data_IF_869343375345
#
_entry.id   IF_869343375345
#
_cell.length_a   1.000
_cell.length_b   1.000
_cell.length_c   1.000
_cell.angle_alpha   90.00
_cell.angle_beta   90.00
_cell.angle_gamma   90.00
#
_symmetry.space_group_name_H-M   'P 1'
#
loop_
_entity.id
_entity.type
_entity.pdbx_description
1 polymer ?
#
# COMPACT_ATOMS: atom_id res chain seq x y z
N UNK A 1 13.36 -36.62 -40.31
CA UNK A 1 12.61 -36.90 -39.84
C UNK A 1 12.30 -35.30 -39.68
N UNK A 2 11.01 -34.73 -39.85
CA UNK A 2 10.30 -33.56 -39.97
C UNK A 2 8.58 -33.76 -40.37
N UNK A 3 8.07 -33.02 -38.85
CA UNK A 3 6.52 -33.90 -39.03
C UNK A 3 5.76 -32.60 -39.46
N UNK A 4 4.84 -32.76 -40.07
CA UNK A 4 3.73 -31.67 -40.34
C UNK A 4 3.80 -30.74 -39.22
N UNK A 5 3.98 -29.42 -39.83
CA UNK A 5 3.64 -28.18 -38.79
C UNK A 5 1.76 -27.78 -39.13
N UNK A 6 1.41 -27.46 -37.62
CA UNK A 6 -0.38 -26.93 -37.83
C UNK A 6 0.02 -25.88 -38.36
N UNK A 7 -1.14 -25.56 -38.70
CA UNK A 7 -1.44 -23.79 -38.80
C UNK A 7 -2.17 -23.53 -37.38
N UNK A 8 -1.85 -22.23 -36.81
CA UNK A 8 -1.72 -21.87 -35.60
C UNK A 8 -3.29 -20.93 -36.76
N UNK A 9 -3.84 -21.02 -35.71
CA UNK A 9 -5.38 -20.40 -35.55
C UNK A 9 -5.05 -18.67 -35.23
N UNK A 10 -6.32 -17.88 -35.46
CA UNK A 10 -5.88 -16.40 -35.08
C UNK A 10 -6.33 -16.42 -33.36
N UNK A 11 -4.93 -16.02 -32.75
CA UNK A 11 -5.22 -15.36 -31.43
C UNK A 11 -6.23 -14.12 -32.01
N UNK A 12 -7.39 -14.06 -30.98
CA UNK A 12 -8.42 -13.14 -31.05
C UNK A 12 -8.16 -11.74 -29.89
N UNK A 13 -8.36 -10.53 -30.23
CA UNK A 13 -7.68 -9.58 -29.75
C UNK A 13 -8.44 -9.59 -28.00
N UNK A 14 -7.97 -9.96 -27.04
CA UNK A 14 -8.61 -9.48 -25.75
C UNK A 14 -8.63 -8.01 -25.60
N UNK A 15 -10.09 -7.77 -26.02
CA UNK A 15 -10.29 -6.20 -25.78
C UNK A 15 -9.73 -6.03 -24.21
N UNK A 16 -9.34 -4.66 -24.17
CA UNK A 16 -9.06 -4.19 -22.73
C UNK A 16 -10.14 -4.03 -22.38
N UNK A 17 -10.42 -4.91 -20.97
CA UNK A 17 -11.20 -4.45 -20.15
C UNK A 17 -11.50 -3.03 -19.45
N UNK A 18 -12.37 -2.48 -19.40
CA UNK A 18 -12.94 -0.94 -19.11
C UNK A 18 -12.10 -0.69 -17.73
N UNK A 19 -11.23 0.06 -17.82
CA UNK A 19 -11.28 0.33 -16.26
C UNK A 19 -11.94 0.91 -15.50
N UNK A 20 -12.46 0.42 -14.13
CA UNK A 20 -13.49 0.44 -13.61
C UNK A 20 -13.83 1.97 -13.14
N UNK A 21 -14.54 2.69 -13.35
CA UNK A 21 -15.06 3.93 -12.88
C UNK A 21 -14.80 3.57 -11.12
N UNK A 22 -13.69 4.55 -10.37
CA UNK A 22 -13.59 4.29 -9.18
C UNK A 22 -14.95 4.38 -8.30
N UNK A 23 -15.29 2.97 -8.46
CA UNK A 23 -16.51 2.89 -7.44
C UNK A 23 -16.22 3.52 -5.81
N UNK A 24 -17.49 4.13 -5.54
CA UNK A 24 -16.94 4.83 -3.97
C UNK A 24 -16.44 3.84 -2.67
N UNK A 25 -16.62 2.48 -2.84
CA UNK A 25 -15.94 1.62 -2.40
C UNK A 25 -14.55 1.75 -2.57
N UNK A 26 -13.65 1.56 -3.50
CA UNK A 26 -12.55 1.69 -3.94
C UNK A 26 -11.81 2.92 -3.24
N UNK A 27 -12.68 4.29 -3.20
CA UNK A 27 -12.26 5.54 -2.77
C UNK A 27 -11.86 4.85 -1.01
N UNK A 28 -12.98 4.28 -0.11
CA UNK A 28 -12.91 3.95 0.88
C UNK A 28 -11.69 2.79 1.06
N UNK A 29 -11.61 1.86 0.04
CA UNK A 29 -10.38 1.25 0.60
C UNK A 29 -9.12 1.96 0.55
N UNK A 30 -8.64 2.65 -0.56
CA UNK A 30 -8.14 3.13 -0.30
C UNK A 30 -7.55 4.09 0.43
N UNK A 31 -8.01 5.26 1.14
CA UNK A 31 -7.84 5.81 2.25
C UNK A 31 -7.68 4.75 3.40
N UNK A 32 -8.56 3.78 3.64
CA UNK A 32 -8.39 2.48 4.32
C UNK A 32 -6.86 2.09 4.86
N UNK A 33 -6.41 1.66 3.43
CA UNK A 33 -5.00 1.22 3.17
C UNK A 33 -3.72 2.32 2.76
N UNK A 34 -4.20 3.42 2.63
CA UNK A 34 -3.30 4.45 3.51
C UNK A 34 -3.05 5.07 4.81
N UNK A 35 -4.36 4.76 5.73
CA UNK A 35 -4.51 4.64 7.09
C UNK A 35 -3.69 3.63 7.37
N UNK A 36 -3.48 2.45 6.97
CA UNK A 36 -2.86 1.55 7.59
C UNK A 36 -0.79 1.52 7.20
N UNK A 37 -0.67 2.21 6.35
CA UNK A 37 0.62 2.54 5.86
C UNK A 37 0.79 3.41 6.87
N UNK A 38 0.04 4.76 7.04
CA UNK A 38 0.69 5.86 8.09
C UNK A 38 0.81 5.37 9.39
N UNK A 39 0.15 4.49 9.83
CA UNK A 39 0.45 3.27 11.15
C UNK A 39 1.90 2.69 10.90
N UNK A 40 2.16 1.53 10.28
CA UNK A 40 2.90 1.15 9.90
C UNK A 40 4.15 2.01 9.85
N UNK A 41 4.26 3.05 9.28
CA UNK A 41 5.40 4.11 8.88
C UNK A 41 5.92 4.84 10.43
N UNK A 42 4.61 5.29 11.21
CA UNK A 42 4.61 5.39 12.86
C UNK A 42 5.29 4.05 13.19
N UNK A 43 5.24 2.93 13.52
CA UNK A 43 6.03 2.44 14.00
C UNK A 43 7.34 1.96 13.93
N UNK A 44 7.52 1.99 12.43
CA UNK A 44 8.99 1.72 12.25
C UNK A 44 9.57 3.22 12.55
N UNK A 45 9.18 4.43 12.60
CA UNK A 45 9.78 5.64 12.59
C UNK A 45 10.42 5.75 14.17
N UNK A 46 9.14 4.70 15.14
CA UNK A 46 9.77 4.71 16.93
C UNK A 46 10.88 3.75 16.74
N UNK A 47 10.69 2.73 16.07
CA UNK A 47 11.19 1.60 16.22
C UNK A 47 13.04 2.41 15.99
N UNK A 48 13.25 2.65 14.88
CA UNK A 48 14.13 3.10 13.89
C UNK A 48 15.07 4.46 14.84
N UNK A 49 14.00 5.22 15.67
CA UNK A 49 14.48 6.67 16.44
C UNK A 49 15.13 5.25 17.99
N UNK A 50 14.33 4.67 18.46
CA UNK A 50 14.64 3.89 19.77
C UNK A 50 15.71 2.95 19.26
N UNK A 51 16.40 2.69 18.03
CA UNK A 51 17.60 1.98 18.33
C UNK A 51 18.40 3.20 17.82
N UNK A 52 18.29 4.31 17.36
CA UNK A 52 19.14 4.98 17.43
C UNK A 52 19.55 5.61 18.98
N UNK A 53 18.64 5.76 20.19
CA UNK A 53 19.46 6.03 21.41
C UNK A 53 19.75 4.52 22.48
N UNK A 54 19.63 4.18 21.52
CA UNK A 54 20.61 2.76 22.64
C UNK A 54 22.20 2.94 22.75
N UNK A 55 22.57 3.91 21.49
CA UNK A 55 24.11 4.15 21.96
C UNK A 55 24.59 5.10 22.55
N UNK A 56 24.48 6.11 22.76
CA UNK A 56 25.18 7.56 23.03
C UNK A 56 24.14 8.45 24.02
N UNK A 57 23.26 8.33 24.34
CA UNK A 57 22.41 10.03 24.91
C UNK A 57 21.58 9.60 26.01
N UNK A 58 22.03 9.73 27.60
CA UNK A 58 21.06 10.42 28.45
C UNK A 58 20.84 12.03 27.87
N UNK A 59 19.39 12.12 28.32
CA UNK A 59 18.35 13.47 28.34
C UNK A 59 18.08 13.73 26.95
N UNK A 60 16.58 13.30 26.92
CA UNK A 60 15.80 13.86 25.75
C UNK A 60 14.69 14.17 26.66
N UNK A 61 14.40 15.61 27.15
CA UNK A 61 13.10 15.91 27.87
C UNK A 61 11.93 15.47 27.72
N UNK A 62 10.79 15.49 28.28
CA UNK A 62 9.64 14.70 27.76
C UNK A 62 8.71 15.71 26.84
N UNK A 63 8.89 16.76 26.87
CA UNK A 63 8.54 18.10 25.88
C UNK A 63 8.93 17.62 24.64
N UNK A 64 10.47 17.31 24.03
CA UNK A 64 11.18 17.18 23.23
C UNK A 64 9.89 15.86 22.69
N UNK A 65 10.00 14.96 23.02
CA UNK A 65 9.32 13.66 22.66
C UNK A 65 8.30 14.07 22.16
N UNK A 66 7.26 14.70 23.15
CA UNK A 66 5.72 14.95 22.59
C UNK A 66 5.79 15.48 20.98
N UNK A 67 6.80 16.81 20.76
CA UNK A 67 6.35 17.13 19.19
C UNK A 67 7.94 16.33 18.39
N UNK A 68 8.13 15.53 18.72
CA UNK A 68 8.58 14.53 17.82
C UNK A 68 7.89 13.35 17.33
N UNK A 69 6.87 12.79 18.14
CA UNK A 69 5.76 12.38 17.85
C UNK A 69 4.66 12.64 17.12
N UNK A 70 4.93 14.09 17.44
CA UNK A 70 3.40 14.78 15.94
C UNK A 70 4.35 15.21 15.07
N UNK A 71 5.45 15.10 14.56
CA UNK A 71 6.52 14.97 13.27
C UNK A 71 6.06 13.98 12.59
N UNK A 72 6.46 12.84 13.46
CA UNK A 72 6.54 11.49 12.74
C UNK A 72 5.26 10.97 12.39
N UNK A 73 4.07 11.76 12.21
CA UNK A 73 2.66 11.67 12.59
C UNK A 73 2.34 12.33 11.01
N UNK A 74 2.48 13.46 11.26
CA UNK A 74 2.51 14.40 9.83
C UNK A 74 3.42 14.02 8.86
N UNK A 75 4.50 13.45 9.19
CA UNK A 75 5.12 12.57 8.04
C UNK A 75 4.65 11.41 7.22
N UNK A 76 4.12 10.62 8.33
CA UNK A 76 3.90 9.33 7.55
C UNK A 76 2.49 9.66 7.12
N UNK A 77 1.84 10.11 7.56
CA UNK A 77 0.61 10.77 7.10
C UNK A 77 0.73 11.06 5.68
N UNK A 78 1.38 12.29 5.09
CA UNK A 78 1.97 12.66 3.87
C UNK A 78 2.78 11.37 2.86
N UNK A 79 3.53 10.70 4.00
CA UNK A 79 4.06 9.53 3.36
C UNK A 79 3.32 8.46 2.44
N UNK A 80 2.36 8.53 3.39
CA UNK A 80 0.93 7.33 3.05
C UNK A 80 0.40 8.20 1.55
N UNK A 81 -0.23 9.13 1.88
CA UNK A 81 -1.09 9.91 1.03
C UNK A 81 -0.42 9.85 -0.58
N UNK A 82 1.20 10.05 -0.74
CA UNK A 82 1.98 10.07 -2.33
C UNK A 82 2.39 8.92 -2.16
N UNK A 83 1.92 7.54 -1.20
CA UNK A 83 2.36 6.21 -1.88
C UNK A 83 3.81 5.95 -1.85
N UNK A 84 4.76 7.06 -0.83
CA UNK A 84 6.15 6.78 -0.70
C UNK A 84 6.71 5.13 -0.54
N UNK A 85 5.85 4.27 0.30
CA UNK A 85 5.98 3.29 0.26
C UNK A 85 5.73 2.07 -0.03
N UNK A 86 4.51 2.02 -0.79
CA UNK A 86 3.71 1.60 -1.95
C UNK A 86 2.64 0.38 -0.88
N UNK A 87 2.89 0.20 0.15
CA UNK A 87 2.01 -0.80 1.15
C UNK A 87 0.74 -0.59 0.90
N UNK A 88 0.15 0.58 0.84
CA UNK A 88 -1.14 1.18 1.26
C UNK A 88 -1.58 0.51 -0.48
N UNK A 89 -1.06 0.92 -1.57
CA UNK A 89 -1.21 0.01 -2.67
C UNK A 89 -1.33 -1.34 -3.37
N UNK A 90 -0.58 -2.35 -2.18
CA UNK A 90 -0.66 -3.39 -2.51
C UNK A 90 -1.31 -3.96 -1.84
N UNK A 91 -2.00 -3.55 -0.50
CA UNK A 91 -2.99 -3.90 0.25
C UNK A 91 -4.84 -3.51 -0.52
N UNK A 92 -4.43 -2.38 -1.37
CA UNK A 92 -5.87 -2.33 -2.18
C UNK A 92 -5.95 -2.90 -3.60
N UNK A 93 -4.86 -3.44 -3.94
CA UNK A 93 -4.81 -4.69 -5.25
C UNK A 93 -5.34 -5.71 -4.87
N UNK A 94 -5.01 -6.04 -3.71
CA UNK A 94 -5.37 -7.67 -2.83
C UNK A 94 -6.83 -7.84 -2.31
N UNK A 95 -7.15 -6.53 -1.89
CA UNK A 95 -8.58 -6.88 -1.23
C UNK A 95 -9.59 -6.28 -2.12
N UNK A 96 -9.56 -5.61 -3.49
CA UNK A 96 -9.94 -5.47 -4.85
C UNK A 96 -10.45 -6.56 -6.07
N UNK A 97 -9.41 -7.24 -5.58
CA UNK A 97 -9.38 -8.91 -6.12
C UNK A 97 -10.46 -9.90 -5.13
N UNK A 98 -10.07 -9.56 -3.93
CA UNK A 98 -11.29 -10.11 -3.58
C UNK A 98 -12.86 -9.93 -3.08
N UNK A 99 -12.38 -8.92 -3.49
CA UNK A 99 -14.13 -8.15 -3.42
C UNK A 99 -14.57 -8.28 -4.82
N UNK A 100 -13.86 -8.98 -6.01
CA UNK A 100 -14.16 -9.14 -7.31
C UNK A 100 -14.50 -10.37 -7.42
N UNK A 101 -14.04 -11.13 -6.56
CA UNK A 101 -13.79 -12.96 -6.55
C UNK A 101 -15.50 -13.02 -5.72
N UNK A 102 -15.43 -12.19 -4.84
CA UNK A 102 -16.96 -12.69 -3.60
C UNK A 102 -18.62 -12.13 -4.57
N UNK A 103 -18.00 -11.01 -5.21
CA UNK A 103 -19.29 -10.35 -6.14
C UNK A 103 -19.59 -11.33 -7.48
N UNK A 104 -18.94 -12.19 -7.51
CA UNK A 104 -19.02 -12.99 -8.77
C UNK A 104 -20.23 -14.35 -8.50
N UNK A 105 -20.32 -14.35 -7.33
CA UNK A 105 -21.08 -15.35 -7.06
C UNK A 105 -22.34 -15.53 -6.25
N UNK A 106 -23.32 -14.78 -7.05
CA UNK A 106 -24.55 -14.33 -7.02
C UNK A 106 -25.09 -14.06 -8.09
#
# INVERSE_FOLDING_TARGET
>A
MTGPIAPQGPVAPRSPAAAPALSPEHAELRKAAEGFEAIMLRRMLATARASSFAEDTPLTGGGMQQFQTMRDEHFADIAAKTGAFGFARSIEAQLTQHLSEQGGSR
#
